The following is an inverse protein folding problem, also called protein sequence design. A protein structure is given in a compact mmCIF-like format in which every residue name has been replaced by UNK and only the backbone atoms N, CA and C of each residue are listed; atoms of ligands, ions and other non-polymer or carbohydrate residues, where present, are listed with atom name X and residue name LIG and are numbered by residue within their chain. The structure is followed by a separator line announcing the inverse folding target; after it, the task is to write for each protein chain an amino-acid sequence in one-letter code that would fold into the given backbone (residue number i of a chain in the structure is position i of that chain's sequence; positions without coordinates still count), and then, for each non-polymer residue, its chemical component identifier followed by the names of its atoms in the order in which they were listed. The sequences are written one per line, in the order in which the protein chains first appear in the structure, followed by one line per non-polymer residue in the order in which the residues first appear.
data_IF_009940227776
#
_entry.id   IF_009940227776
#
_cell.length_a   1.000
_cell.length_b   1.000
_cell.length_c   1.000
_cell.angle_alpha   90.00
_cell.angle_beta   90.00
_cell.angle_gamma   90.00
#
_symmetry.space_group_name_H-M   'P 1'
#
loop_
_entity.id
_entity.type
_entity.pdbx_description
1 polymer ?
#
# COMPACT_ATOMS: atom_id res chain seq x y z
N UNK A 1 5.62 -36.01 -8.10
CA UNK A 1 5.78 -34.38 -6.88
C UNK A 1 4.86 -34.51 -5.45
N UNK A 2 4.57 -35.19 -4.80
CA UNK A 2 3.82 -35.48 -3.55
C UNK A 2 3.91 -34.31 -2.58
N UNK A 3 5.38 -34.19 -2.59
CA UNK A 3 6.31 -33.31 -1.49
C UNK A 3 5.85 -31.23 -2.10
N UNK A 4 5.39 -31.43 -3.06
CA UNK A 4 5.51 -29.78 -3.15
C UNK A 4 4.08 -29.02 -2.55
N UNK A 5 3.27 -29.98 -2.75
CA UNK A 5 1.61 -29.34 -1.80
C UNK A 5 1.88 -29.26 -0.37
N UNK A 6 2.14 -30.36 0.25
CA UNK A 6 2.99 -30.37 1.64
C UNK A 6 3.99 -29.49 2.23
N UNK A 7 4.83 -29.31 1.37
CA UNK A 7 6.20 -27.79 1.63
C UNK A 7 5.41 -26.02 1.51
N UNK A 8 4.06 -26.37 0.61
CA UNK A 8 3.48 -24.99 0.13
C UNK A 8 2.73 -25.13 1.82
N UNK A 9 1.90 -25.64 1.92
CA UNK A 9 1.34 -25.26 3.14
C UNK A 9 2.16 -25.35 4.37
N UNK A 10 3.04 -25.83 4.33
CA UNK A 10 4.05 -25.53 5.67
C UNK A 10 4.30 -24.19 5.55
N UNK A 11 4.95 -23.58 4.30
CA UNK A 11 5.33 -22.55 4.01
C UNK A 11 4.70 -21.14 4.38
N UNK A 12 3.31 -21.68 4.01
CA UNK A 12 1.81 -20.56 4.48
C UNK A 12 1.80 -20.83 5.41
N UNK A 13 1.77 -22.02 6.58
CA UNK A 13 1.73 -21.85 8.12
C UNK A 13 3.22 -21.07 8.71
N UNK A 14 3.84 -21.20 8.57
CA UNK A 14 5.14 -20.46 8.84
C UNK A 14 5.29 -19.03 8.64
N UNK A 15 5.00 -18.81 7.18
CA UNK A 15 5.54 -17.33 6.69
C UNK A 15 4.06 -16.41 6.37
N UNK A 16 3.95 -15.64 7.05
CA UNK A 16 3.04 -14.30 7.08
C UNK A 16 2.44 -13.85 5.58
N UNK A 17 3.93 -13.71 5.05
CA UNK A 17 4.31 -13.16 3.67
C UNK A 17 3.39 -13.62 2.41
N UNK A 18 3.95 -14.77 3.01
CA UNK A 18 3.52 -16.17 1.58
C UNK A 18 2.32 -16.75 1.82
N UNK A 19 1.32 -16.63 3.15
CA UNK A 19 0.16 -17.09 2.82
C UNK A 19 -0.73 -15.78 2.53
N UNK A 20 -0.44 -15.00 2.59
CA UNK A 20 -0.88 -13.21 2.31
C UNK A 20 -0.68 -12.49 0.69
N UNK A 21 0.17 -12.71 0.32
CA UNK A 21 0.78 -12.22 -0.68
C UNK A 21 0.90 -13.32 -1.88
N UNK A 22 1.46 -14.70 -1.29
CA UNK A 22 1.93 -15.73 -2.02
C UNK A 22 3.73 -15.60 -2.46
N UNK A 23 4.29 -16.53 -3.48
CA UNK A 23 5.25 -16.31 -3.49
C UNK A 23 5.73 -17.37 -4.68
N UNK A 24 7.25 -17.49 -5.23
CA UNK A 24 7.63 -18.39 -6.56
C UNK A 24 8.58 -18.99 -5.68
N UNK A 25 8.77 -20.79 -4.61
CA UNK A 25 9.32 -20.98 -3.67
C UNK A 25 9.99 -21.94 -4.66
N UNK A 26 11.17 -21.58 -5.73
CA UNK A 26 11.87 -22.86 -6.41
C UNK A 26 13.23 -23.56 -6.05
N UNK A 27 13.86 -22.26 -5.06
CA UNK A 27 15.20 -22.30 -4.66
C UNK A 27 15.46 -23.60 -3.12
N UNK A 28 15.84 -24.51 -3.18
CA UNK A 28 16.31 -25.60 -2.19
C UNK A 28 15.02 -26.42 -2.11
N UNK A 29 14.12 -26.20 -0.80
CA UNK A 29 13.25 -27.13 -1.01
C UNK A 29 11.72 -26.54 -1.28
N UNK A 30 11.89 -27.53 -2.86
CA UNK A 30 10.58 -26.53 -3.84
C UNK A 30 9.20 -26.93 -2.71
N UNK A 31 8.59 -25.70 -3.09
CA UNK A 31 7.32 -25.63 -2.76
C UNK A 31 6.24 -24.90 -4.07
N UNK A 32 6.87 -24.71 -5.10
CA UNK A 32 6.29 -24.13 -6.54
C UNK A 32 5.86 -22.91 -6.16
N UNK A 33 4.62 -22.64 -6.69
CA UNK A 33 4.04 -21.45 -7.12
C UNK A 33 2.48 -21.43 -6.01
N UNK A 34 2.65 -20.11 -4.97
CA UNK A 34 1.89 -20.00 -4.38
C UNK A 34 0.96 -18.84 -4.45
N UNK A 35 -0.43 -18.78 -5.19
CA UNK A 35 -1.45 -17.39 -5.02
C UNK A 35 -1.78 -17.05 -3.77
N UNK A 36 -1.36 -15.76 -3.65
CA UNK A 36 -2.08 -15.13 -2.33
C UNK A 36 -3.04 -14.94 -2.59
N UNK A 37 -4.28 -14.13 -1.35
CA UNK A 37 -5.56 -13.84 -1.15
C UNK A 37 -5.62 -12.24 -1.59
N UNK A 38 -4.48 -11.56 -1.06
CA UNK A 38 -4.25 -10.22 -0.93
C UNK A 38 -3.04 -9.78 -2.32
N UNK A 39 -4.20 -9.44 -3.36
CA UNK A 39 -3.33 -8.44 -4.67
C UNK A 39 -3.50 -7.37 -4.70
N UNK A 40 -2.44 -6.25 -4.45
CA UNK A 40 -2.44 -4.68 -4.23
C UNK A 40 -1.73 -4.57 -5.83
N UNK A 41 -2.48 -3.67 -6.77
CA UNK A 41 -2.42 -2.98 -8.16
C UNK A 41 -1.33 -2.15 -7.36
N UNK A 42 -0.44 -1.52 -8.81
CA UNK A 42 0.75 -0.66 -8.85
C UNK A 42 -0.20 1.14 -8.07
N UNK A 43 0.63 1.85 -7.23
CA UNK A 43 -0.17 3.23 -7.29
C UNK A 43 0.17 4.01 -8.44
N UNK A 44 -0.98 4.57 -8.52
CA UNK A 44 -0.87 5.66 -9.63
C UNK A 44 -1.44 6.80 -9.10
N UNK A 45 -0.51 8.23 -9.58
CA UNK A 45 -0.73 9.06 -8.78
C UNK A 45 -1.97 9.75 -9.87
N UNK A 46 -2.44 11.10 -8.62
CA UNK A 46 -4.06 11.85 -9.19
C UNK A 46 -3.60 12.61 -10.07
N UNK A 47 -2.29 13.42 -10.28
CA UNK A 47 -1.72 14.29 -11.53
C UNK A 47 -0.51 13.79 -11.86
N UNK A 48 -0.02 14.36 -13.08
CA UNK A 48 1.37 13.92 -13.38
C UNK A 48 2.26 14.63 -12.39
N UNK A 49 2.82 13.89 -11.74
CA UNK A 49 4.30 14.02 -11.19
C UNK A 49 5.18 14.85 -11.99
N UNK A 50 5.87 15.94 -10.72
CA UNK A 50 6.77 16.76 -11.22
C UNK A 50 8.46 15.80 -10.66
N UNK A 51 8.99 15.92 -11.63
CA UNK A 51 10.63 15.22 -11.14
C UNK A 51 11.60 16.23 -11.12
N UNK A 52 12.31 16.42 -9.63
CA UNK A 52 13.31 17.49 -10.08
C UNK A 52 14.75 16.36 -10.04
N UNK A 53 15.83 17.03 -10.65
CA UNK A 53 17.13 16.59 -10.90
C UNK A 53 17.57 17.19 -9.85
N UNK A 54 18.02 16.49 -8.57
CA UNK A 54 19.03 17.34 -7.81
C UNK A 54 20.73 16.71 -8.27
N UNK A 55 21.78 17.42 -8.24
CA UNK A 55 23.19 16.88 -8.05
C UNK A 55 23.64 16.68 -6.97
N UNK A 56 24.33 15.88 -6.39
CA UNK A 56 24.84 16.02 -5.22
C UNK A 56 26.42 15.71 -5.58
N UNK A 57 26.95 16.38 -4.84
CA UNK A 57 28.42 16.51 -5.04
C UNK A 57 28.64 16.35 -3.60
N UNK A 58 30.25 15.23 -3.74
CA UNK A 58 30.83 14.64 -2.45
C UNK A 58 32.26 15.53 -2.65
N UNK A 59 32.91 15.86 -1.70
CA UNK A 59 34.19 15.99 -1.63
C UNK A 59 35.07 15.27 -0.70
N UNK A 60 35.57 13.87 -1.92
CA UNK A 60 36.22 13.01 -0.90
C UNK A 60 36.87 12.19 -1.81
N UNK A 61 38.17 12.23 -1.45
CA UNK A 61 38.90 11.13 -2.54
C UNK A 61 38.26 10.01 -2.04
N UNK A 62 38.32 8.99 -2.82
CA UNK A 62 37.94 7.56 -2.90
C UNK A 62 38.60 6.65 -4.53
N UNK A 63 39.49 7.05 -4.46
CA UNK A 63 39.96 6.30 -5.84
C UNK A 63 41.01 5.28 -5.08
N UNK A 64 39.84 3.88 -5.32
CA UNK A 64 40.07 2.37 -5.22
C UNK A 64 41.21 1.90 -4.60
N UNK A 65 42.03 2.48 -4.02
CA UNK A 65 43.12 2.39 -2.86
C UNK A 65 43.06 1.91 -1.47
N UNK A 66 42.67 0.51 -0.91
CA UNK A 66 42.49 0.37 0.24
C UNK A 66 43.80 1.04 1.12
N UNK A 67 43.38 1.83 1.72
CA UNK A 67 44.07 2.48 3.12
C UNK A 67 44.26 1.90 3.93
N UNK A 68 45.54 1.50 4.63
CA UNK A 68 45.70 0.72 5.98
C UNK A 68 45.27 1.66 6.95
N UNK A 69 45.89 2.68 7.13
CA UNK A 69 45.56 4.20 8.44
C UNK A 69 44.79 4.78 7.69
N UNK A 70 44.71 6.29 8.75
CA UNK A 70 43.55 7.25 8.02
C UNK A 70 44.93 8.03 7.88
N UNK A 71 46.29 7.97 8.44
CA UNK A 71 47.47 9.14 8.12
C UNK A 71 47.61 8.50 6.47
N UNK A 72 47.69 7.63 6.09
CA UNK A 72 47.88 7.33 4.44
C UNK A 72 46.39 7.88 3.65
N UNK A 73 45.43 7.72 4.26
CA UNK A 73 44.39 8.22 3.76
C UNK A 73 44.64 9.73 3.31
N UNK A 74 45.06 10.85 4.33
CA UNK A 74 45.26 11.96 4.55
C UNK A 74 46.08 12.34 3.63
N UNK A 75 47.09 11.81 3.81
CA UNK A 75 47.82 12.42 2.92
C UNK A 75 47.95 11.94 1.64
N UNK A 76 47.38 11.28 0.89
CA UNK A 76 47.37 10.98 -0.56
C UNK A 76 46.15 11.76 -0.86
N UNK A 77 45.06 12.27 0.10
CA UNK A 77 43.83 13.18 0.14
C UNK A 77 44.13 14.56 -0.11
N UNK A 78 45.75 15.13 0.29
CA UNK A 78 46.16 16.10 0.39
C UNK A 78 46.60 16.57 -1.11
N UNK A 79 47.24 15.43 -1.10
CA UNK A 79 48.42 15.31 -2.82
C UNK A 79 47.41 15.65 -3.86
N UNK A 80 46.01 15.78 -3.80
CA UNK A 80 45.33 15.61 -4.85
C UNK A 80 44.16 16.91 -4.88
N UNK A 81 43.67 17.42 -6.41
CA UNK A 81 43.38 18.51 -6.43
C UNK A 81 42.03 18.51 -6.30
N UNK A 82 40.79 19.55 -5.95
CA UNK A 82 39.52 19.79 -5.52
C UNK A 82 38.66 19.09 -6.65
N UNK A 83 39.46 19.28 -7.95
CA UNK A 83 38.31 18.61 -9.01
C UNK A 83 38.75 16.91 -9.04
N UNK A 84 40.11 16.53 -8.24
CA UNK A 84 39.93 14.72 -8.64
C UNK A 84 39.03 14.19 -6.97
N UNK A 85 38.89 15.50 -5.49
CA UNK A 85 37.67 14.89 -5.04
C UNK A 85 36.60 15.00 -5.55
N UNK A 86 36.05 15.23 -6.35
CA UNK A 86 34.74 15.60 -6.77
C UNK A 86 34.43 14.62 -7.39
N UNK A 87 33.15 13.49 -6.55
CA UNK A 87 32.14 13.17 -6.73
C UNK A 87 31.00 13.20 -7.00
N UNK A 88 30.51 13.46 -8.47
CA UNK A 88 29.18 13.91 -9.06
C UNK A 88 27.89 12.77 -8.53
N UNK A 89 26.70 12.66 -8.12
CA UNK A 89 25.97 12.17 -8.25
C UNK A 89 23.66 13.08 -8.81
N UNK A 90 23.63 11.83 -9.56
CA UNK A 90 22.21 12.44 -9.82
C UNK A 90 21.51 12.03 -9.00
N UNK A 91 20.02 12.46 -8.17
CA UNK A 91 19.11 11.68 -7.22
C UNK A 91 18.24 12.59 -8.17
N UNK A 92 17.20 11.58 -8.10
CA UNK A 92 16.06 12.17 -8.92
C UNK A 92 14.85 12.65 -7.10
N UNK A 93 13.91 13.39 -7.32
CA UNK A 93 13.01 13.80 -5.65
C UNK A 93 11.86 14.49 -6.35
N UNK A 94 10.75 13.50 -5.79
CA UNK A 94 9.32 13.89 -6.23
C UNK A 94 8.81 14.89 -4.81
N UNK A 95 8.79 16.09 -5.16
CA UNK A 95 8.37 16.89 -4.02
C UNK A 95 7.26 16.99 -3.37
N UNK A 96 5.99 16.38 -4.54
CA UNK A 96 4.26 16.00 -3.86
C UNK A 96 3.96 14.80 -4.90
N UNK A 97 3.79 13.92 -4.39
CA UNK A 97 2.54 13.43 -5.41
C UNK A 97 1.49 12.85 -4.13
N UNK A 98 0.37 12.62 -4.68
CA UNK A 98 -0.98 11.83 -4.44
C UNK A 98 -1.23 10.70 -5.14
N UNK A 99 -1.27 9.23 -4.46
CA UNK A 99 -0.94 8.14 -4.48
C UNK A 99 -2.59 7.55 -4.44
N UNK A 100 -3.28 6.20 -5.43
CA UNK A 100 -4.18 5.87 -5.07
C UNK A 100 -3.36 4.24 -5.62
N UNK A 101 -3.68 3.82 -4.40
CA UNK A 101 -3.23 1.94 -4.40
C UNK A 101 -4.83 1.32 -4.16
N UNK A 102 -4.76 0.24 -5.10
CA UNK A 102 -6.08 -0.41 -5.24
C UNK A 102 -5.66 -2.14 -4.52
N UNK A 103 -6.55 -2.41 -4.26
CA UNK A 103 -6.15 -4.15 -3.84
C UNK A 103 -7.43 -4.83 -3.79
N UNK A 104 -7.62 -5.86 -3.98
CA UNK A 104 -8.20 -7.06 -3.68
C UNK A 104 -8.16 -8.48 -2.98
N UNK A 105 -8.81 -8.70 -1.97
CA UNK A 105 -8.82 -9.98 -1.09
C UNK A 105 -9.62 -11.23 -1.98
N UNK A 106 -9.20 -12.05 -1.98
CA UNK A 106 -9.73 -13.17 -2.37
C UNK A 106 -10.46 -13.99 -1.10
N UNK A 107 -11.41 -14.86 -0.85
CA UNK A 107 -11.53 -15.28 -0.21
C UNK A 107 -11.40 -17.06 -0.40
N UNK A 108 -11.83 -17.21 -1.46
CA UNK A 108 -11.35 -18.72 -1.88
C UNK A 108 -9.78 -19.15 -2.18
N UNK A 109 -9.00 -17.68 -2.30
CA UNK A 109 -7.52 -17.93 -1.48
C UNK A 109 -7.26 -17.89 -0.57
N UNK A 110 -7.80 -17.27 0.19
CA UNK A 110 -7.56 -17.37 1.94
C UNK A 110 -7.81 -18.14 2.10
N UNK A 111 -9.08 -19.03 1.96
CA UNK A 111 -8.97 -20.84 2.59
C UNK A 111 -8.00 -21.19 2.27
N UNK A 112 -7.31 -21.46 0.92
CA UNK A 112 -6.36 -22.62 0.42
C UNK A 112 -4.70 -22.17 1.14
N UNK A 113 -4.68 -20.69 1.36
CA UNK A 113 -3.45 -20.70 2.25
C UNK A 113 -3.67 -20.85 3.34
N UNK A 114 -4.53 -20.28 4.36
CA UNK A 114 -5.34 -20.62 5.69
C UNK A 114 -4.44 -18.69 6.20
N UNK A 115 -5.18 -17.92 5.66
CA UNK A 115 -4.79 -16.78 5.62
C UNK A 115 -6.25 -16.41 6.53
N UNK A 116 -6.35 -15.82 7.89
CA UNK A 116 -6.47 -15.46 9.02
C UNK A 116 -7.32 -13.96 8.66
N UNK A 117 -8.65 -14.15 9.78
CA UNK A 117 -9.19 -12.39 10.16
C UNK A 117 -8.17 -11.91 10.36
N UNK A 118 -7.14 -12.38 11.61
CA UNK A 118 -6.38 -12.33 12.35
C UNK A 118 -5.23 -11.63 11.65
N UNK A 119 -4.74 -11.81 10.24
CA UNK A 119 -3.77 -11.83 9.42
C UNK A 119 -4.44 -10.98 8.42
N UNK A 120 -5.97 -10.58 8.10
CA UNK A 120 -6.50 -9.19 7.42
C UNK A 120 -6.33 -8.60 8.77
N UNK A 121 -6.12 -8.04 9.53
CA UNK A 121 -6.24 -7.11 10.73
C UNK A 121 -5.01 -6.77 10.57
N UNK A 122 -4.06 -7.43 10.60
CA UNK A 122 -2.58 -6.99 11.03
C UNK A 122 -2.15 -6.61 9.54
N UNK A 123 -2.57 -6.99 8.51
CA UNK A 123 -2.53 -6.25 6.98
C UNK A 123 -2.73 -4.82 7.30
N UNK A 124 -4.62 -4.48 7.68
CA UNK A 124 -4.70 -3.21 7.77
C UNK A 124 -4.25 -2.33 8.05
N UNK A 125 -3.31 -3.08 9.67
CA UNK A 125 -2.25 -2.03 10.97
C UNK A 125 -1.16 -2.13 9.40
N UNK A 126 -0.90 -2.88 9.20
CA UNK A 126 0.51 -2.45 8.60
C UNK A 126 0.73 -1.19 7.05
N UNK A 127 -0.46 -1.55 6.67
CA UNK A 127 -1.10 -0.63 5.36
C UNK A 127 -0.70 0.95 6.25
N UNK A 128 -2.00 0.85 7.56
CA UNK A 128 -1.58 2.60 7.79
C UNK A 128 -0.68 2.99 8.79
N UNK A 129 0.69 2.16 8.49
CA UNK A 129 1.73 2.32 10.04
C UNK A 129 3.02 2.27 8.91
N UNK A 130 2.72 1.58 7.61
CA UNK A 130 4.19 1.00 7.05
C UNK A 130 5.37 2.20 7.09
N UNK A 131 4.52 3.51 6.58
CA UNK A 131 5.15 4.65 6.44
C UNK A 131 6.63 5.34 7.92
N UNK A 132 5.25 4.89 8.81
CA UNK A 132 6.35 5.85 9.85
C UNK A 132 7.84 4.82 10.52
N UNK A 133 7.93 3.39 9.72
CA UNK A 133 8.48 2.87 10.08
C UNK A 133 9.82 2.81 8.88
N UNK A 134 9.19 3.07 7.68
CA UNK A 134 10.13 3.13 7.16
C UNK A 134 10.64 3.94 6.65
N UNK A 135 11.10 5.41 7.38
CA UNK A 135 12.02 6.52 7.02
C UNK A 135 12.91 6.26 6.15
N UNK A 136 13.09 7.63 5.54
CA UNK A 136 14.44 7.84 4.52
C UNK A 136 14.53 9.31 4.69
N UNK A 137 15.67 10.01 4.21
CA UNK A 137 15.89 11.37 3.80
C UNK A 137 14.81 11.38 2.54
N UNK A 138 15.00 10.61 1.45
CA UNK A 138 13.91 10.95 0.18
C UNK A 138 12.42 10.28 0.73
N UNK A 139 12.24 9.50 1.50
CA UNK A 139 11.02 9.19 1.88
C UNK A 139 10.50 9.92 3.50
N UNK A 140 10.90 11.71 3.60
CA UNK A 140 10.36 12.33 4.72
C UNK A 140 8.95 12.59 4.41
N UNK A 141 7.95 12.14 5.24
CA UNK A 141 6.76 13.40 5.46
C UNK A 141 5.75 11.89 4.33
N UNK A 142 6.25 11.14 3.67
CA UNK A 142 5.77 10.15 3.42
C UNK A 142 4.60 9.43 4.21
N UNK A 143 3.10 9.24 4.52
CA UNK A 143 2.64 8.84 4.83
C UNK A 143 1.16 8.18 4.21
N UNK A 144 -0.05 7.34 4.71
CA UNK A 144 -0.96 6.91 4.48
C UNK A 144 -1.93 8.54 4.94
N UNK A 145 -2.12 8.73 3.33
CA UNK A 145 -3.03 10.25 2.88
C UNK A 145 -4.55 10.25 4.12
N UNK A 146 -5.10 9.03 3.44
CA UNK A 146 -6.47 8.90 4.40
C UNK A 146 -6.74 7.53 4.97
N UNK A 147 -7.99 7.31 5.59
CA UNK A 147 -8.23 6.06 6.27
C UNK A 147 -8.44 4.71 5.33
N UNK A 148 -8.23 3.61 5.19
CA UNK A 148 -8.49 2.51 4.47
C UNK A 148 -10.23 2.44 4.06
N UNK A 149 -10.52 2.52 2.53
CA UNK A 149 -12.06 2.24 2.29
C UNK A 149 -11.86 1.00 2.16
N UNK A 150 -12.75 0.13 2.89
CA UNK A 150 -13.34 -1.34 2.57
C UNK A 150 -14.05 -1.76 2.00
N UNK A 151 -14.39 -2.55 0.72
CA UNK A 151 -15.88 -2.87 0.27
C UNK A 151 -15.62 -4.42 0.39
N UNK A 152 -16.69 -5.06 1.80
CA UNK A 152 -17.38 -5.89 2.14
C UNK A 152 -18.28 -6.54 1.27
N UNK A 153 -18.26 -7.78 0.23
CA UNK A 153 -19.35 -8.81 -0.11
C UNK A 153 -20.15 -9.37 0.75
N UNK A 154 -21.46 -9.15 0.77
CA UNK A 154 -22.21 -9.34 2.06
C UNK A 154 -23.51 -10.55 1.30
N UNK A 155 -23.57 -10.66 0.21
CA UNK A 155 -24.83 -11.17 -0.60
C UNK A 155 -25.81 -10.33 -0.70
N UNK A 156 -26.62 -10.89 -1.14
CA UNK A 156 -28.22 -10.04 -1.77
C UNK A 156 -29.23 -10.89 -1.35
N UNK A 157 -29.38 -12.03 -0.77
CA UNK A 157 -30.43 -13.07 -0.56
C UNK A 157 -30.09 -13.38 1.16
N UNK A 158 -30.40 -12.41 2.08
CA UNK A 158 -30.36 -12.70 3.82
C UNK A 158 -30.83 -13.85 4.09
N UNK A 159 -32.40 -13.97 3.68
CA UNK A 159 -33.19 -15.17 3.71
C UNK A 159 -32.72 -16.30 3.22
N UNK A 160 -32.07 -16.32 3.07
CA UNK A 160 -31.38 -17.87 1.85
C UNK A 160 -29.65 -17.57 2.36
N UNK A 161 -29.36 -18.47 3.71
CA UNK A 161 -27.57 -18.48 3.73
C UNK A 161 -26.71 -19.29 2.92
N UNK A 162 -27.02 -20.01 2.55
CA UNK A 162 -26.58 -20.54 1.57
C UNK A 162 -26.35 -19.48 0.57
N UNK A 163 -27.45 -19.24 -0.29
CA UNK A 163 -26.91 -18.60 -1.76
C UNK A 163 -26.11 -16.98 -1.42
N UNK A 164 -26.62 -16.59 -0.03
CA UNK A 164 -25.85 -15.55 0.14
C UNK A 164 -24.40 -15.23 0.62
N UNK A 165 -24.28 -16.75 1.46
CA UNK A 165 -22.73 -16.58 1.85
C UNK A 165 -21.80 -17.10 0.47
N UNK A 166 -22.47 -18.06 -0.53
CA UNK A 166 -22.31 -18.21 -2.27
C UNK A 166 -21.54 -16.92 -3.08
N UNK A 167 -22.66 -15.95 -2.61
CA UNK A 167 -22.48 -14.58 -3.74
C UNK A 167 -21.86 -13.49 -2.81
N UNK A 168 -21.56 -13.44 -2.16
CA UNK A 168 -20.45 -12.83 -0.93
C UNK A 168 -19.03 -13.56 -1.10
N UNK A 169 -19.25 -14.96 -1.53
CA UNK A 169 -17.68 -15.20 -2.05
C UNK A 169 -17.85 -15.24 -3.59
N UNK A 170 -18.43 -15.39 -4.43
CA UNK A 170 -17.97 -14.72 -5.58
C UNK A 170 -17.94 -13.19 -5.92
N UNK A 171 -18.66 -12.50 -4.92
CA UNK A 171 -19.05 -11.23 -5.40
C UNK A 171 -20.60 -10.50 -5.55
N UNK A 172 -20.73 -9.47 -5.12
CA UNK A 172 -21.84 -9.02 -5.82
C UNK A 172 -21.88 -7.98 -6.33
N UNK A 173 -20.32 -6.99 -6.43
CA UNK A 173 -20.40 -6.22 -7.62
C UNK A 173 -19.08 -6.19 -7.90
N UNK A 174 -18.70 -5.33 -9.59
CA UNK A 174 -17.59 -5.63 -10.37
C UNK A 174 -16.82 -4.36 -9.15
N UNK A 175 -15.25 -4.93 -9.58
CA UNK A 175 -14.47 -4.24 -8.61
C UNK A 175 -14.19 -2.63 -9.03
N UNK A 176 -13.94 -2.74 -10.26
CA UNK A 176 -14.07 -1.33 -10.91
C UNK A 176 -15.06 -0.35 -10.36
N UNK A 177 -16.58 -0.93 -10.06
CA UNK A 177 -17.71 -0.10 -9.98
C UNK A 177 -17.60 0.29 -8.55
N UNK A 178 -16.48 -0.36 -7.61
CA UNK A 178 -16.71 -0.17 -6.03
C UNK A 178 -15.54 1.37 -6.03
N UNK A 179 -14.27 1.23 -6.77
CA UNK A 179 -12.97 1.59 -6.51
C UNK A 179 -13.68 3.05 -7.18
N UNK A 180 -14.51 3.30 -7.68
CA UNK A 180 -15.26 4.46 -9.08
C UNK A 180 -16.24 5.39 -8.14
N UNK A 181 -16.42 4.60 -7.14
CA UNK A 181 -17.06 5.27 -5.82
C UNK A 181 -16.35 6.80 -5.13
N UNK A 182 -15.01 6.03 -5.30
CA UNK A 182 -13.87 7.45 -4.47
C UNK A 182 -13.55 8.20 -5.97
N UNK A 183 -13.67 9.42 -5.40
CA UNK A 183 -13.56 10.76 -6.66
C UNK A 183 -12.72 11.58 -5.92
N UNK A 184 -11.11 11.63 -6.93
CA UNK A 184 -10.11 12.38 -6.67
C UNK A 184 -10.11 13.56 -7.39
N UNK A 185 -10.43 14.83 -7.29
CA UNK A 185 -9.83 15.61 -8.13
C UNK A 185 -9.03 17.07 -7.47
N UNK A 186 -8.55 17.28 -8.61
CA UNK A 186 -7.93 18.73 -8.13
C UNK A 186 -8.77 20.25 -8.06
N UNK A 187 -8.50 20.69 -6.98
CA UNK A 187 -9.51 22.10 -6.60
C UNK A 187 -8.97 22.82 -7.89
N UNK A 188 -10.20 23.85 -8.53
CA UNK A 188 -10.44 24.83 -9.28
C UNK A 188 -8.65 25.69 -9.07
N UNK A 189 -8.03 26.28 -9.78
CA UNK A 189 -7.01 27.35 -9.86
C UNK A 189 -5.90 26.58 -9.08
N UNK A 190 -5.84 25.46 -8.57
CA UNK A 190 -4.69 24.66 -8.23
C UNK A 190 -3.50 23.58 -9.67
N UNK A 191 -2.44 24.93 -9.84
CA UNK A 191 -1.75 24.06 -10.71
C UNK A 191 -1.53 23.36 -10.65
N UNK A 192 -0.03 23.53 -9.25
CA UNK A 192 0.51 22.38 -8.68
C UNK A 192 0.04 22.27 -7.93
N UNK A 193 -0.23 21.19 -7.39
CA UNK A 193 -0.52 20.52 -5.62
C UNK A 193 0.59 20.41 -4.96
N UNK A 194 0.20 20.32 -3.53
CA UNK A 194 1.49 20.29 -2.57
C UNK A 194 1.31 19.84 -1.15
N UNK A 195 -0.18 19.88 -1.01
CA UNK A 195 -0.89 19.35 0.18
C UNK A 195 -2.33 18.79 -0.25
N UNK A 196 -2.92 17.78 0.77
CA UNK A 196 -4.13 16.87 0.32
C UNK A 196 -5.25 17.92 0.33
N UNK A 197 -5.38 19.01 0.97
CA UNK A 197 -5.97 19.94 0.74
C UNK A 197 -6.65 20.47 -0.52
N UNK A 198 -5.23 20.46 -1.51
CA UNK A 198 -5.52 20.91 -2.69
C UNK A 198 -6.11 20.30 -3.96
N UNK A 199 -6.80 18.75 -3.01
CA UNK A 199 -7.97 18.07 -3.48
C UNK A 199 -8.75 18.19 -3.18
N UNK A 200 -10.10 18.51 -4.24
CA UNK A 200 -11.88 17.60 -3.64
C UNK A 200 -11.82 15.98 -3.90
N UNK A 201 -12.06 15.54 -2.59
CA UNK A 201 -12.10 14.14 -2.23
C UNK A 201 -13.71 13.82 -2.16
N UNK A 202 -14.62 12.74 -2.69
CA UNK A 202 -15.33 12.34 -2.50
C UNK A 202 -15.99 11.28 -2.77
N UNK A 203 -16.53 10.26 -1.71
CA UNK A 203 -16.94 8.57 -2.20
C UNK A 203 -18.51 9.22 -2.29
N UNK A 204 -18.71 8.30 -3.64
CA UNK A 204 -20.17 9.10 -3.98
C UNK A 204 -20.76 7.35 -4.10
N UNK A 205 -21.99 7.66 -3.16
CA UNK A 205 -22.27 6.49 -2.71
C UNK A 205 -23.90 6.21 -3.33
N UNK A 206 -23.95 5.29 -4.27
CA UNK A 206 -25.46 4.82 -4.63
C UNK A 206 -26.85 4.55 -3.58
N UNK A 207 -27.42 5.27 -3.57
CA UNK A 207 -28.76 5.60 -2.71
C UNK A 207 -29.25 3.57 -2.70
N UNK A 208 -29.16 3.14 -3.36
CA UNK A 208 -29.49 1.28 -3.28
C UNK A 208 -28.06 0.49 -3.96
N UNK A 209 -27.15 0.27 -2.91
CA UNK A 209 -26.25 -0.69 -3.42
C UNK A 209 -26.49 -2.15 -2.52
N UNK A 210 -26.92 -3.24 -3.29
CA UNK A 210 -27.46 -4.60 -2.60
C UNK A 210 -25.60 -4.82 -2.68
N UNK A 211 -25.61 -5.85 -1.72
CA UNK A 211 -25.19 -7.05 -1.39
C UNK A 211 -23.22 -6.19 -0.83
N UNK A 212 -23.18 -5.07 -0.30
CA UNK A 212 -21.60 -4.74 -0.32
C UNK A 212 -22.30 -3.56 0.62
N UNK A 213 -21.35 -3.87 1.92
CA UNK A 213 -20.71 -3.12 3.24
C UNK A 213 -19.66 -2.61 2.71
N UNK A 214 -19.71 -0.90 3.57
CA UNK A 214 -18.33 -0.29 3.38
C UNK A 214 -18.39 -0.09 4.71
N UNK A 215 -16.86 -0.09 5.04
CA UNK A 215 -16.19 0.16 6.05
C UNK A 215 -14.97 1.15 6.12
N UNK A 216 -14.74 1.67 6.82
CA UNK A 216 -13.55 2.68 7.17
C UNK A 216 -12.98 2.32 8.64
N UNK A 217 -11.48 2.22 8.17
CA UNK A 217 -10.20 2.04 9.20
C UNK A 217 -9.43 3.41 9.29
N UNK A 218 -9.20 4.24 10.09
CA UNK A 218 -8.90 5.34 10.39
C UNK A 218 -7.62 4.81 11.28
N UNK A 219 -7.98 4.33 12.58
CA UNK A 219 -6.83 3.89 13.83
C UNK A 219 -6.33 2.54 13.06
N UNK A 220 -5.11 2.46 13.31
CA UNK A 220 -4.10 0.68 12.90
C UNK A 220 -5.05 0.09 14.15
N UNK A 221 -4.71 0.70 15.60
CA UNK A 221 -5.08 -0.31 16.53
C UNK A 221 -6.70 -0.48 16.78
N UNK A 222 -7.47 0.21 15.68
CA UNK A 222 -8.85 0.72 16.04
C UNK A 222 -9.60 -0.43 15.13
N UNK A 223 -11.47 -0.41 15.31
CA UNK A 223 -12.10 -1.32 15.03
C UNK A 223 -12.39 -0.65 13.87
N UNK A 224 -12.84 -1.36 12.33
CA UNK A 224 -13.39 -1.12 11.31
C UNK A 224 -14.93 -0.36 11.58
N UNK A 225 -15.27 1.26 10.96
CA UNK A 225 -16.49 1.13 11.21
C UNK A 225 -17.06 1.31 10.03
N UNK A 226 -18.46 0.35 10.11
CA UNK A 226 -18.63 -0.14 9.00
C UNK A 226 -20.57 0.42 8.84
N UNK A 227 -20.59 1.42 7.56
CA UNK A 227 -21.93 1.86 7.06
C UNK A 227 -22.66 1.06 7.58
N UNK A 228 -23.32 0.16 7.22
CA UNK A 228 -24.35 -0.63 8.19
C UNK A 228 -24.21 -0.88 9.49
N UNK A 229 -23.88 -0.48 10.10
CA UNK A 229 -23.94 -0.92 11.37
C UNK A 229 -23.96 1.14 12.66
N UNK A 230 -22.92 1.78 11.40
CA UNK A 230 -23.53 3.09 12.36
C UNK A 230 -23.59 3.93 10.85
N UNK A 231 -24.11 4.77 10.32
CA UNK A 231 -23.85 5.43 8.87
C UNK A 231 -23.87 6.82 9.50
N UNK A 232 -23.75 7.20 10.71
CA UNK A 232 -23.53 8.48 11.15
C UNK A 232 -22.37 8.77 11.90
N UNK A 233 -21.69 7.49 12.26
CA UNK A 233 -20.10 7.69 12.47
C UNK A 233 -19.28 7.17 11.37
N UNK A 234 -19.67 6.73 10.86
CA UNK A 234 -18.93 6.17 9.49
C UNK A 234 -18.79 7.74 8.39
N UNK A 235 -20.16 8.17 8.32
CA UNK A 235 -20.29 9.84 7.20
C UNK A 235 -18.86 10.49 8.26
N UNK A 236 -19.12 10.97 9.66
CA UNK A 236 -18.33 11.71 10.28
C UNK A 236 -16.83 11.16 10.08
N UNK A 237 -16.36 9.97 10.30
CA UNK A 237 -14.81 9.63 10.20
C UNK A 237 -14.50 10.08 8.89
N UNK A 238 -15.44 9.85 7.51
CA UNK A 238 -14.92 10.19 6.08
C UNK A 238 -14.30 11.96 6.30
N UNK A 239 -15.33 12.62 6.31
CA UNK A 239 -15.47 13.86 6.52
C UNK A 239 -14.41 14.71 7.54
N UNK A 240 -14.22 14.14 8.51
CA UNK A 240 -12.80 14.24 9.63
C UNK A 240 -11.26 14.45 8.52
N UNK A 241 -12.16 13.37 7.94
CA UNK A 241 -10.68 13.08 7.05
C UNK A 241 -10.93 13.87 5.63
N UNK A 242 -11.34 14.12 5.13
CA UNK A 242 -11.78 15.93 4.40
C UNK A 242 -12.49 14.89 3.36
N UNK A 243 -12.89 13.78 3.49
CA UNK A 243 -13.48 12.68 2.56
C UNK A 243 -15.48 13.19 1.92
N UNK A 244 -15.97 13.85 1.26
CA UNK A 244 -16.98 14.12 1.85
C UNK A 244 -17.89 13.19 0.75
N UNK A 245 -19.16 12.75 1.83
CA UNK A 245 -20.68 11.70 1.24
C UNK A 245 -20.90 12.37 0.49
N UNK A 246 -21.35 11.81 -0.76
CA UNK A 246 -22.52 11.99 -1.77
C UNK A 246 -23.17 10.84 -2.18
#
# INVERSE_FOLDING_TARGET
NKKVPESAAAFCKRFWDVRTFGGVLSTGRNAGQITGPVQLGMAESVDPIHIEDMTITRMCYTDGNDFSTIEDYEREEAEHDEQTKRTMGEKKVVSYGLYVVQGTISPSLAIRTGFSEDDLNKLFEALLQMYEFDNSASKQGMRAASPLIIFKHIGTHPENPEQNEKEALLGCMPAHKLYNMLRITKKEGVEYPRKLEDYDIAMQIPETMRGIDIGVKENPFGDIIWRNESTDEFSQTLENNGIQVK
#
